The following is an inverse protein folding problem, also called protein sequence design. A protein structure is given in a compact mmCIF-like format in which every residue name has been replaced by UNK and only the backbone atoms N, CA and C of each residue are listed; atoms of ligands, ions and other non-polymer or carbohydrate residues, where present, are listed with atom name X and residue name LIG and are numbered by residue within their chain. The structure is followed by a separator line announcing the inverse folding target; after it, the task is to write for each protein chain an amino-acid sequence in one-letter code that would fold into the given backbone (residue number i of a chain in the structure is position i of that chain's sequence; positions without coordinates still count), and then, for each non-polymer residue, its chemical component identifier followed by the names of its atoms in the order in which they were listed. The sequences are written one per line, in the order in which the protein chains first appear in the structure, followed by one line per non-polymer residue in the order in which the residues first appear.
data_IF_409925184763
#
_entry.id   IF_409925184763
#
_cell.length_a   1.000
_cell.length_b   1.000
_cell.length_c   1.000
_cell.angle_alpha   90.00
_cell.angle_beta   90.00
_cell.angle_gamma   90.00
#
_symmetry.space_group_name_H-M   'P 1'
#
loop_
_entity.id
_entity.type
_entity.pdbx_description
1 polymer ?
#
# COMPACT_ATOMS: atom_id res chain seq x y z
N UNK A 1 -3.35 14.38 67.40
CA UNK A 1 -2.00 15.06 68.34
C UNK A 1 -1.66 15.85 66.59
N UNK A 2 -1.65 17.33 67.09
CA UNK A 2 -0.68 18.51 67.15
C UNK A 2 0.33 18.91 65.20
N UNK A 3 -0.23 19.33 64.46
CA UNK A 3 0.06 20.70 64.51
C UNK A 3 1.72 21.10 63.85
N UNK A 4 2.00 21.68 63.09
CA UNK A 4 2.58 22.62 63.32
C UNK A 4 3.01 23.11 61.64
N UNK A 5 2.39 23.94 60.95
CA UNK A 5 2.86 25.49 61.15
C UNK A 5 4.17 26.17 60.52
N UNK A 6 4.43 27.15 59.87
CA UNK A 6 4.45 28.20 59.06
C UNK A 6 4.75 29.12 58.29
N UNK A 7 3.98 29.76 57.45
CA UNK A 7 4.20 31.02 57.15
C UNK A 7 5.15 31.36 55.52
N UNK A 8 5.76 32.50 55.14
CA UNK A 8 5.41 33.87 55.16
C UNK A 8 5.01 33.82 53.06
N UNK A 9 3.72 34.62 52.68
CA UNK A 9 3.84 36.14 52.43
C UNK A 9 4.53 36.48 51.82
N UNK A 10 4.84 37.50 50.62
CA UNK A 10 3.77 38.50 50.57
C UNK A 10 3.98 38.96 49.25
N UNK A 11 2.83 39.79 48.16
CA UNK A 11 2.56 41.33 47.89
C UNK A 11 2.61 41.37 46.12
N UNK A 12 1.69 42.02 45.42
CA UNK A 12 1.36 43.21 44.95
C UNK A 12 1.77 43.67 43.30
N UNK A 13 0.54 43.69 42.64
CA UNK A 13 0.20 43.67 41.54
C UNK A 13 0.67 45.74 41.79
N UNK A 14 0.82 46.14 40.29
CA UNK A 14 0.19 47.22 39.56
C UNK A 14 0.04 47.05 38.32
N UNK A 15 -1.23 47.75 37.65
CA UNK A 15 -1.66 48.29 36.49
C UNK A 15 -0.88 49.20 36.60
N UNK A 16 -0.58 50.19 35.14
CA UNK A 16 -0.45 51.55 34.53
C UNK A 16 -0.48 51.67 33.31
N UNK A 17 -1.75 52.38 32.62
CA UNK A 17 -1.81 53.15 31.62
C UNK A 17 -0.83 54.46 31.51
N UNK A 18 -0.47 54.46 30.39
CA UNK A 18 -0.52 55.99 29.98
C UNK A 18 -1.24 56.66 28.48
N UNK A 19 -1.86 57.72 28.88
CA UNK A 19 -2.62 58.72 28.04
C UNK A 19 -2.16 59.79 27.48
N UNK A 20 -2.30 60.34 26.51
CA UNK A 20 -2.61 61.53 26.07
C UNK A 20 -1.14 62.07 25.50
N UNK A 21 -0.88 63.35 24.07
CA UNK A 21 -1.65 64.64 23.76
C UNK A 21 -0.58 65.02 22.93
N UNK A 22 -1.48 65.00 21.20
CA UNK A 22 -1.93 66.44 20.76
C UNK A 22 -0.70 67.34 20.62
N UNK A 23 -1.25 67.95 19.21
CA UNK A 23 -0.35 69.36 18.55
C UNK A 23 0.44 69.16 17.82
N UNK A 24 0.76 69.08 16.79
CA UNK A 24 0.21 70.49 15.10
C UNK A 24 1.14 71.88 15.06
N UNK A 25 0.90 72.14 14.14
CA UNK A 25 1.25 73.23 13.35
C UNK A 25 2.85 73.59 13.18
N UNK A 26 3.82 73.79 12.15
CA UNK A 26 4.12 74.50 10.84
C UNK A 26 5.39 75.52 11.24
N UNK A 27 5.72 75.57 10.02
CA UNK A 27 6.05 76.17 9.16
C UNK A 27 7.42 76.45 8.36
N UNK A 28 7.02 76.76 7.12
CA UNK A 28 8.28 77.50 5.70
C UNK A 28 8.79 76.37 4.84
N UNK A 29 8.22 76.39 3.58
CA UNK A 29 8.99 76.42 2.47
C UNK A 29 9.52 77.90 2.48
N UNK A 30 10.51 77.80 1.34
CA UNK A 30 10.81 77.46 0.05
C UNK A 30 12.31 77.04 -0.64
N UNK A 31 12.63 76.77 -1.45
CA UNK A 31 13.74 76.87 -2.95
C UNK A 31 14.86 76.04 -2.81
N UNK A 32 14.69 74.74 -4.11
CA UNK A 32 15.64 75.24 -5.37
C UNK A 32 17.26 74.58 -4.99
N UNK A 33 17.75 73.84 -5.34
CA UNK A 33 18.86 74.12 -6.35
C UNK A 33 18.88 72.46 -7.51
N UNK A 34 18.49 73.05 -8.68
CA UNK A 34 18.79 71.92 -9.50
C UNK A 34 20.43 71.57 -9.91
N UNK A 35 20.59 70.32 -10.44
CA UNK A 35 21.53 69.54 -11.22
C UNK A 35 22.65 68.98 -10.48
N UNK A 36 23.44 67.56 -9.96
CA UNK A 36 23.39 66.92 -11.74
C UNK A 36 23.08 65.43 -11.62
N UNK A 37 22.32 64.90 -12.98
CA UNK A 37 22.54 63.75 -13.74
C UNK A 37 23.85 62.99 -13.37
N UNK A 38 24.08 61.52 -12.91
CA UNK A 38 25.09 60.80 -13.20
C UNK A 38 23.46 59.20 -13.43
N UNK A 39 23.88 59.34 -14.28
CA UNK A 39 23.44 57.58 -14.98
C UNK A 39 24.00 56.74 -14.43
N UNK A 40 23.79 55.11 -14.06
CA UNK A 40 24.71 54.42 -13.72
C UNK A 40 24.11 53.18 -12.84
N UNK A 41 23.43 52.51 -13.04
CA UNK A 41 22.54 51.33 -12.69
C UNK A 41 21.47 50.46 -12.89
N UNK A 42 21.04 50.89 -14.05
CA UNK A 42 19.66 50.02 -14.75
C UNK A 42 19.82 48.58 -14.81
N UNK A 43 21.33 47.82 -15.09
CA UNK A 43 21.41 46.72 -15.23
C UNK A 43 21.29 45.74 -13.99
N UNK A 44 21.62 45.62 -12.97
CA UNK A 44 21.74 44.74 -12.12
C UNK A 44 20.16 44.34 -11.54
N UNK A 45 19.14 45.47 -11.62
CA UNK A 45 18.12 45.32 -11.25
C UNK A 45 17.36 44.34 -12.23
N UNK A 46 18.24 44.31 -13.17
CA UNK A 46 17.44 43.66 -14.52
C UNK A 46 17.62 42.25 -14.36
N UNK A 47 18.69 42.16 -14.38
CA UNK A 47 19.72 40.87 -13.85
C UNK A 47 18.97 39.96 -13.01
N UNK A 48 18.46 40.98 -11.89
CA UNK A 48 18.44 40.21 -10.49
C UNK A 48 16.21 39.81 -11.25
N UNK A 49 15.68 40.42 -11.69
CA UNK A 49 14.21 40.40 -12.22
C UNK A 49 14.37 39.08 -12.73
N UNK A 50 15.33 39.08 -13.98
CA UNK A 50 15.29 37.88 -15.21
C UNK A 50 16.09 36.56 -14.30
N UNK A 51 16.59 36.67 -13.55
CA UNK A 51 17.07 35.40 -12.76
C UNK A 51 15.96 35.12 -12.22
N UNK A 52 15.54 35.69 -11.13
CA UNK A 52 14.02 35.32 -10.31
C UNK A 52 13.17 34.53 -11.28
N UNK A 53 12.68 35.19 -12.94
CA UNK A 53 11.37 34.65 -13.49
C UNK A 53 12.09 33.33 -13.92
N UNK A 54 13.35 33.46 -14.47
CA UNK A 54 14.09 31.85 -14.62
C UNK A 54 14.06 30.68 -13.77
N UNK A 55 14.21 31.42 -12.58
CA UNK A 55 14.18 30.10 -11.13
C UNK A 55 12.93 29.86 -11.55
N UNK A 56 11.80 30.52 -11.44
CA UNK A 56 10.59 30.57 -11.26
C UNK A 56 10.16 29.64 -12.15
N UNK A 57 10.59 29.95 -13.21
CA UNK A 57 10.31 29.50 -14.59
C UNK A 57 10.21 27.70 -14.61
N UNK A 58 11.71 27.43 -13.71
CA UNK A 58 12.81 26.00 -13.79
C UNK A 58 11.90 25.32 -12.51
N UNK A 59 10.97 26.12 -11.80
CA UNK A 59 10.71 25.19 -10.57
C UNK A 59 9.31 24.72 -11.12
N UNK A 60 8.25 25.67 -12.26
CA UNK A 60 6.88 25.85 -12.21
C UNK A 60 6.94 24.36 -13.34
N UNK A 61 8.24 24.52 -13.99
CA UNK A 61 8.63 22.99 -15.12
C UNK A 61 8.39 21.92 -14.56
N UNK A 62 9.82 22.28 -13.46
CA UNK A 62 10.56 20.98 -12.81
C UNK A 62 8.93 20.53 -12.00
N UNK A 63 7.96 21.22 -11.90
CA UNK A 63 6.68 20.82 -10.71
C UNK A 63 5.79 20.17 -11.82
N UNK A 64 5.69 20.58 -13.39
CA UNK A 64 4.50 20.27 -14.50
C UNK A 64 5.38 18.76 -14.83
N UNK A 65 6.23 18.59 -14.96
CA UNK A 65 7.50 17.67 -15.42
C UNK A 65 7.19 16.27 -14.10
N UNK A 66 7.14 16.75 -12.74
CA UNK A 66 7.17 15.67 -11.80
C UNK A 66 5.79 15.31 -11.48
N UNK A 67 4.38 15.93 -11.41
CA UNK A 67 3.24 16.33 -11.67
C UNK A 67 2.94 14.75 -13.25
N UNK A 68 3.51 15.09 -13.97
CA UNK A 68 3.08 14.39 -15.03
C UNK A 68 3.85 12.87 -15.01
N UNK A 69 5.25 13.05 -14.49
CA UNK A 69 5.72 11.54 -14.04
C UNK A 69 5.13 10.72 -13.20
N UNK A 70 4.31 11.36 -12.59
CA UNK A 70 3.63 11.01 -11.29
C UNK A 70 2.27 9.85 -11.23
N UNK A 71 1.65 11.02 -12.40
CA UNK A 71 0.10 10.64 -13.21
C UNK A 71 0.13 9.43 -13.60
N UNK A 72 1.14 9.46 -14.28
CA UNK A 72 1.53 8.23 -15.23
C UNK A 72 1.72 6.58 -14.20
N UNK A 73 2.31 7.09 -13.33
CA UNK A 73 2.45 5.60 -12.79
C UNK A 73 1.27 5.11 -11.80
N UNK A 74 0.10 6.22 -11.63
CA UNK A 74 -0.72 5.70 -11.13
C UNK A 74 -2.13 5.37 -11.99
N UNK A 75 -1.30 5.20 -13.34
CA UNK A 75 -2.16 5.30 -14.35
C UNK A 75 -2.19 4.65 -15.30
N UNK A 76 -0.81 3.28 -15.22
CA UNK A 76 -0.63 2.70 -16.31
C UNK A 76 -1.48 1.26 -16.61
N UNK A 77 -2.53 1.43 -17.88
CA UNK A 77 -3.01 0.54 -18.14
C UNK A 77 -2.55 -1.06 -18.31
N UNK A 78 -3.31 -2.13 -17.21
CA UNK A 78 -3.13 -2.90 -16.86
C UNK A 78 -4.73 -3.93 -17.45
N UNK A 79 -4.29 -4.60 -18.16
CA UNK A 79 -5.67 -5.63 -19.01
C UNK A 79 -5.45 -6.93 -17.96
N UNK A 80 -6.64 -7.12 -17.74
CA UNK A 80 -6.81 -8.05 -17.05
C UNK A 80 -6.77 -9.66 -17.51
N UNK A 81 -6.13 -10.36 -17.41
CA UNK A 81 -5.44 -12.17 -17.87
C UNK A 81 -6.62 -12.27 -18.29
N UNK A 82 -8.00 -12.56 -17.76
CA UNK A 82 -8.90 -13.44 -17.72
C UNK A 82 -9.27 -14.64 -17.70
N UNK A 83 -9.89 -15.49 -17.62
CA UNK A 83 -9.93 -16.97 -17.21
C UNK A 83 -9.06 -17.99 -17.58
N UNK A 84 -8.27 -18.56 -17.29
CA UNK A 84 -7.96 -19.72 -17.56
C UNK A 84 -8.72 -21.11 -17.84
N UNK A 85 -8.27 -21.94 -18.59
CA UNK A 85 -9.02 -23.01 -18.84
C UNK A 85 -7.59 -24.13 -18.24
N UNK A 86 -8.06 -24.99 -17.98
CA UNK A 86 -7.48 -26.40 -17.30
C UNK A 86 -6.91 -26.65 -19.09
N UNK A 87 -5.94 -26.60 -20.15
CA UNK A 87 -6.29 -26.96 -21.15
C UNK A 87 -5.03 -28.45 -20.73
N UNK A 88 -5.08 -30.24 -20.56
CA UNK A 88 -4.28 -30.41 -20.19
C UNK A 88 -4.61 -32.23 -20.44
N UNK A 89 -4.14 -32.86 -21.17
CA UNK A 89 -4.35 -34.61 -20.72
C UNK A 89 -4.83 -34.35 -19.24
N UNK A 90 -6.17 -35.88 -18.70
CA UNK A 90 -6.10 -35.97 -17.61
C UNK A 90 -5.24 -36.27 -16.61
N UNK A 91 -4.50 -35.75 -15.51
CA UNK A 91 -3.23 -35.92 -14.68
C UNK A 91 -4.06 -37.38 -14.21
N UNK A 92 -2.99 -38.22 -14.04
CA UNK A 92 -3.67 -39.63 -13.37
C UNK A 92 -3.52 -39.57 -11.51
N UNK A 93 -4.66 -39.93 -11.07
CA UNK A 93 -5.25 -39.66 -9.77
C UNK A 93 -4.59 -40.48 -8.83
N UNK A 94 -3.53 -41.30 -9.44
CA UNK A 94 -2.60 -42.32 -8.53
C UNK A 94 -1.74 -41.68 -8.15
N UNK A 95 -1.97 -42.29 -6.01
CA UNK A 95 -0.85 -41.40 -5.36
C UNK A 95 -1.03 -40.11 -4.95
N UNK A 96 -2.44 -39.07 -5.37
CA UNK A 96 -2.54 -38.17 -4.52
C UNK A 96 -3.38 -38.43 -3.35
N UNK A 97 -2.63 -37.65 -2.53
CA UNK A 97 -2.97 -37.54 -0.88
C UNK A 97 -3.75 -36.55 -0.74
N UNK A 98 -4.86 -36.27 0.01
CA UNK A 98 -5.60 -35.13 0.11
C UNK A 98 -5.10 -34.29 1.57
N UNK A 99 -4.98 -33.08 1.16
CA UNK A 99 -4.43 -32.19 2.55
C UNK A 99 -5.58 -30.90 2.63
N UNK A 100 -5.95 -30.69 3.69
CA UNK A 100 -6.75 -29.56 4.46
C UNK A 100 -5.96 -28.50 5.16
N UNK A 101 -6.40 -27.61 4.63
CA UNK A 101 -5.98 -25.99 5.29
C UNK A 101 -6.25 -26.45 6.54
N UNK A 102 -5.19 -26.00 7.51
CA UNK A 102 -5.12 -25.36 9.08
C UNK A 102 -5.48 -24.26 9.34
N UNK A 103 -6.27 -23.49 9.21
CA UNK A 103 -7.10 -22.01 9.30
C UNK A 103 -6.01 -21.42 10.84
N UNK A 104 -5.81 -22.07 11.93
CA UNK A 104 -4.96 -21.34 12.71
C UNK A 104 -3.59 -21.38 12.61
N UNK A 105 -3.42 -22.07 11.83
CA UNK A 105 -2.16 -21.65 11.07
C UNK A 105 -1.38 -21.08 9.77
N UNK A 106 -2.87 -20.74 9.08
CA UNK A 106 -2.49 -19.72 7.91
C UNK A 106 -2.92 -18.65 8.29
N UNK A 107 -2.40 -17.82 7.00
CA UNK A 107 -2.24 -16.57 7.00
C UNK A 107 -2.49 -16.01 5.64
N UNK A 108 -3.63 -15.14 5.13
CA UNK A 108 -3.46 -14.75 3.82
C UNK A 108 -3.23 -13.16 4.09
N UNK A 109 -2.54 -12.48 3.67
CA UNK A 109 -2.13 -10.94 3.42
C UNK A 109 -1.53 -10.41 2.18
N UNK A 110 -2.43 -9.18 2.32
CA UNK A 110 -1.69 -8.25 1.15
C UNK A 110 -0.49 -7.06 1.57
N UNK A 111 -0.12 -6.48 0.44
CA UNK A 111 0.85 -5.18 0.95
C UNK A 111 0.57 -4.48 -0.25
N UNK A 112 -0.11 -3.37 0.07
CA UNK A 112 -0.26 -2.34 -0.95
C UNK A 112 0.92 -0.69 -0.19
N UNK A 113 1.69 -0.47 -1.55
CA UNK A 113 2.67 0.84 -1.62
C UNK A 113 1.72 1.93 -1.10
N UNK A 114 1.59 2.73 -0.22
CA UNK A 114 1.10 3.99 -0.09
C UNK A 114 2.47 5.22 -0.56
N UNK A 115 2.04 6.05 -1.21
CA UNK A 115 3.06 7.48 -0.56
C UNK A 115 2.18 8.70 -0.23
N UNK A 116 2.97 8.50 1.43
CA UNK A 116 2.34 9.56 2.30
C UNK A 116 2.88 10.96 1.83
N UNK A 117 2.62 11.65 0.87
CA UNK A 117 2.89 12.93 0.75
C UNK A 117 3.29 13.56 1.91
N UNK A 118 2.69 14.09 3.23
CA UNK A 118 2.90 15.07 3.99
C UNK A 118 3.28 14.23 5.43
N UNK A 119 3.93 13.14 5.45
CA UNK A 119 4.26 12.51 6.58
C UNK A 119 6.27 11.73 6.82
N UNK A 120 6.55 12.69 5.48
CA UNK A 120 8.34 12.21 5.40
C UNK A 120 8.68 11.16 6.01
N UNK A 121 7.38 9.71 5.71
CA UNK A 121 7.90 8.60 6.33
C UNK A 121 8.33 7.59 5.03
N UNK A 122 9.71 7.15 4.49
CA UNK A 122 10.31 6.03 3.78
C UNK A 122 9.16 5.00 3.64
N UNK A 123 7.74 4.98 2.92
CA UNK A 123 7.63 3.36 2.81
C UNK A 123 6.49 3.39 3.75
N UNK A 124 5.47 3.37 3.21
CA UNK A 124 4.25 3.29 4.08
C UNK A 124 3.52 2.08 3.69
N UNK A 125 3.63 0.97 3.39
CA UNK A 125 2.78 0.10 3.15
C UNK A 125 1.72 -0.10 3.78
N UNK A 126 0.37 -0.54 3.16
CA UNK A 126 -0.70 -0.37 3.85
C UNK A 126 -0.55 -2.52 3.94
N UNK A 127 -0.46 -3.14 4.66
CA UNK A 127 -0.45 -4.46 5.38
C UNK A 127 -2.33 -4.94 5.96
N UNK A 128 -2.94 -5.34 5.30
CA UNK A 128 -3.75 -6.23 5.80
C UNK A 128 -3.75 -8.30 5.68
N UNK A 129 -3.81 -8.92 6.72
CA UNK A 129 -4.39 -9.97 7.10
C UNK A 129 -5.52 -10.70 7.87
N UNK A 130 -5.40 -11.84 7.50
CA UNK A 130 -6.76 -12.77 8.10
C UNK A 130 -5.93 -14.05 8.07
N UNK A 131 -6.73 -14.58 9.17
CA UNK A 131 -6.31 -16.04 9.56
C UNK A 131 -7.80 -16.87 9.21
N UNK A 132 -8.57 -16.51 8.37
CA UNK A 132 -9.99 -17.00 7.83
C UNK A 132 -9.65 -17.45 6.43
N UNK A 133 -8.82 -18.94 6.64
CA UNK A 133 -8.69 -19.29 5.21
C UNK A 133 -9.14 -20.96 5.19
N UNK A 134 -9.63 -21.20 4.67
CA UNK A 134 -10.07 -22.30 3.92
C UNK A 134 -9.90 -22.97 2.90
N UNK A 135 -9.80 -24.63 2.56
CA UNK A 135 -9.41 -25.40 1.43
C UNK A 135 -8.94 -26.17 1.88
N UNK A 136 -8.82 -27.28 0.27
CA UNK A 136 -8.20 -28.39 0.21
C UNK A 136 -7.64 -28.37 -0.64
N UNK A 137 -6.60 -29.23 -0.32
CA UNK A 137 -5.52 -29.74 -2.27
C UNK A 137 -5.06 -31.28 -2.14
N UNK A 138 -4.87 -31.80 -3.36
CA UNK A 138 -4.33 -32.65 -3.22
C UNK A 138 -2.49 -32.92 -4.00
N UNK A 139 -2.00 -33.55 -3.06
CA UNK A 139 -0.77 -34.00 -3.96
C UNK A 139 -0.44 -35.57 -3.81
N UNK A 140 1.05 -35.40 -4.98
CA UNK A 140 1.62 -36.16 -5.27
C UNK A 140 3.45 -36.25 -4.58
N UNK A 141 3.40 -36.91 -3.81
CA UNK A 141 5.23 -37.13 -3.94
C UNK A 141 5.49 -38.02 -3.72
N UNK A 142 7.46 -38.16 -4.27
CA UNK A 142 8.34 -39.01 -4.76
C UNK A 142 8.71 -38.57 -6.05
N UNK A 143 8.43 -39.73 -7.23
CA UNK A 143 8.41 -39.56 -8.44
C UNK A 143 7.42 -38.60 -9.00
N UNK A 144 7.80 -38.03 -10.05
CA UNK A 144 6.64 -36.96 -10.72
C UNK A 144 5.74 -35.96 -9.21
N UNK A 145 6.35 -35.46 -8.85
CA UNK A 145 5.49 -34.65 -7.65
C UNK A 145 4.22 -33.77 -8.66
N UNK A 146 3.35 -33.88 -7.86
CA UNK A 146 2.29 -32.85 -8.33
C UNK A 146 1.12 -32.11 -7.38
N UNK A 147 0.79 -31.25 -7.77
CA UNK A 147 -0.31 -30.45 -6.67
C UNK A 147 -1.67 -30.21 -7.51
N UNK A 148 -2.39 -31.02 -7.47
CA UNK A 148 -4.05 -30.75 -8.14
C UNK A 148 -4.96 -30.58 -7.24
N UNK A 149 -6.33 -30.26 -7.76
CA UNK A 149 -7.62 -30.12 -7.00
C UNK A 149 -7.51 -28.99 -6.15
N UNK A 150 -6.32 -27.82 -5.91
CA UNK A 150 -6.58 -27.17 -4.89
C UNK A 150 -7.85 -25.79 -5.47
N UNK A 151 -8.74 -26.07 -4.44
CA UNK A 151 -9.81 -25.13 -3.79
C UNK A 151 -9.69 -24.70 -2.57
N UNK A 152 -9.05 -23.24 -2.77
CA UNK A 152 -8.64 -22.43 -1.30
C UNK A 152 -9.95 -21.08 -1.10
N UNK A 153 -10.65 -20.68 -0.17
CA UNK A 153 -11.09 -19.58 0.16
C UNK A 153 -10.41 -18.89 1.50
N UNK A 154 -10.60 -17.52 1.24
CA UNK A 154 -10.25 -16.63 2.02
C UNK A 154 -11.37 -15.49 2.25
N UNK A 155 -11.75 -15.58 3.28
CA UNK A 155 -12.97 -14.61 4.23
C UNK A 155 -12.44 -13.19 4.06
N UNK A 156 -12.94 -12.49 3.20
CA UNK A 156 -12.11 -10.86 3.42
C UNK A 156 -12.83 -9.90 4.37
N UNK A 157 -14.09 -10.44 4.68
CA UNK A 157 -14.94 -10.09 6.03
C UNK A 157 -13.59 -10.37 7.30
N UNK A 158 -12.51 -10.65 7.25
CA UNK A 158 -11.65 -10.95 8.75
C UNK A 158 -10.36 -10.10 8.59
N UNK A 159 -10.24 -10.04 7.24
CA UNK A 159 -8.75 -8.62 6.87
C UNK A 159 -9.22 -7.68 8.07
N UNK A 160 -8.14 -7.35 8.67
CA UNK A 160 -7.18 -6.70 9.91
C UNK A 160 -5.83 -5.97 9.35
N UNK A 161 -5.99 -4.67 9.39
CA UNK A 161 -4.89 -3.58 9.74
C UNK A 161 -4.32 -2.97 10.81
N UNK A 162 -3.69 -2.55 10.35
CA UNK A 162 -3.15 -1.44 11.82
C UNK A 162 -3.69 -0.63 12.06
N UNK A 163 -5.27 -0.28 11.68
CA UNK A 163 -6.19 0.88 11.72
C UNK A 163 -7.73 0.50 11.44
N UNK A 164 -8.26 -0.01 12.63
CA UNK A 164 -9.75 -0.52 12.91
C UNK A 164 -10.56 1.01 11.63
N UNK A 165 -10.39 2.23 11.29
CA UNK A 165 -10.55 2.77 10.73
C UNK A 165 -10.67 2.84 8.81
N UNK A 166 -9.46 2.40 8.36
CA UNK A 166 -8.61 1.79 7.88
C UNK A 166 -9.57 0.52 7.06
N UNK A 167 -9.88 -0.51 8.16
CA UNK A 167 -10.29 -2.00 8.06
C UNK A 167 -11.93 -1.52 7.45
N UNK A 168 -12.85 -0.54 7.86
CA UNK A 168 -14.30 0.00 7.53
C UNK A 168 -14.10 0.34 6.48
N UNK A 169 -12.87 1.41 5.75
CA UNK A 169 -13.06 1.49 5.12
C UNK A 169 -12.73 0.64 3.53
N UNK A 170 -11.83 -0.36 4.01
CA UNK A 170 -11.24 -1.45 3.19
C UNK A 170 -12.60 -2.27 2.44
N UNK A 171 -13.62 -2.56 3.63
CA UNK A 171 -14.73 -3.47 3.38
C UNK A 171 -15.61 -2.79 2.92
N UNK A 172 -15.90 -1.69 3.22
CA UNK A 172 -16.89 -1.00 2.89
C UNK A 172 -17.00 -0.11 1.80
N UNK A 173 -15.90 0.00 0.91
CA UNK A 173 -15.46 0.73 -0.44
C UNK A 173 -14.28 0.63 -0.89
N UNK A 174 -13.66 -0.43 -0.99
CA UNK A 174 -12.37 -0.90 -1.49
C UNK A 174 -13.04 -2.04 -2.04
N UNK A 175 -13.07 -3.19 -1.07
CA UNK A 175 -13.86 -4.94 -1.32
C UNK A 175 -15.31 -5.00 -1.30
N UNK A 176 -15.83 -4.05 -0.67
CA UNK A 176 -17.40 -4.07 -0.46
C UNK A 176 -17.91 -5.79 -0.17
N UNK A 177 -17.34 -6.05 0.91
CA UNK A 177 -17.16 -7.25 1.29
C UNK A 177 -18.52 -7.54 1.78
N UNK A 178 -19.47 -6.68 1.79
CA UNK A 178 -20.64 -7.53 2.22
C UNK A 178 -21.41 -8.24 1.00
N UNK A 179 -20.85 -7.34 -0.48
CA UNK A 179 -21.54 -8.21 -1.36
C UNK A 179 -20.23 -9.30 -1.87
N UNK A 180 -19.21 -9.00 -1.97
CA UNK A 180 -18.17 -9.80 -2.31
C UNK A 180 -17.18 -10.50 -1.15
N UNK A 181 -17.91 -11.56 -0.51
CA UNK A 181 -17.12 -11.93 1.09
C UNK A 181 -16.04 -12.78 1.16
N UNK A 182 -15.62 -13.15 -0.10
CA UNK A 182 -14.65 -14.02 -0.66
C UNK A 182 -13.47 -13.95 -1.41
N UNK A 183 -12.55 -14.00 -1.24
CA UNK A 183 -11.24 -14.81 -2.32
C UNK A 183 -11.04 -15.73 -2.59
N UNK A 184 -11.16 -16.64 -4.03
CA UNK A 184 -11.03 -17.91 -3.98
C UNK A 184 -9.97 -17.97 -5.14
N UNK A 185 -9.41 -19.49 -4.79
CA UNK A 185 -8.33 -19.37 -5.39
C UNK A 185 -8.16 -21.02 -5.65
N UNK A 186 -8.30 -21.46 -7.76
CA UNK A 186 -8.80 -22.68 -8.47
C UNK A 186 -7.67 -23.29 -8.97
N UNK A 187 -6.97 -24.02 -8.56
CA UNK A 187 -5.72 -24.45 -9.46
C UNK A 187 -6.00 -24.63 -10.94
N UNK A 188 -5.16 -24.46 -11.42
CA UNK A 188 -4.68 -24.71 -13.15
C UNK A 188 -3.98 -25.58 -13.50
N UNK A 189 -2.93 -24.71 -13.42
CA UNK A 189 -1.52 -25.92 -13.30
C UNK A 189 -0.41 -26.05 -12.73
N UNK A 190 0.47 -26.41 -12.42
CA UNK A 190 1.86 -26.23 -11.84
C UNK A 190 3.03 -26.47 -12.58
N UNK A 191 3.77 -25.48 -12.64
CA UNK A 191 5.05 -25.59 -13.53
C UNK A 191 6.81 -25.50 -12.10
N UNK A 192 7.60 -26.24 -12.75
CA UNK A 192 9.14 -26.33 -12.09
C UNK A 192 8.95 -26.69 -11.17
N UNK A 193 8.42 -27.81 -10.48
CA UNK A 193 8.48 -28.98 -9.38
C UNK A 193 9.46 -29.89 -10.25
N UNK A 194 10.31 -30.26 -9.20
CA UNK A 194 11.20 -31.12 -9.09
C UNK A 194 11.05 -32.51 -10.29
N UNK A 195 11.77 -33.18 -10.52
CA UNK A 195 11.83 -34.64 -11.40
C UNK A 195 11.07 -35.63 -10.23
N UNK A 196 11.74 -35.78 -9.06
CA UNK A 196 11.59 -36.24 -8.03
C UNK A 196 11.79 -35.71 -6.69
N UNK A 197 10.69 -36.03 -4.92
CA UNK A 197 10.33 -35.26 -4.09
C UNK A 197 11.23 -36.25 -3.27
N UNK A 198 11.62 -35.47 -2.48
CA UNK A 198 11.97 -36.00 -1.06
C UNK A 198 11.14 -35.73 0.39
N UNK A 199 10.54 -36.47 1.36
CA UNK A 199 10.07 -35.82 2.55
C UNK A 199 11.50 -34.45 3.47
N UNK A 200 10.61 -33.67 3.59
CA UNK A 200 11.31 -32.95 3.95
C UNK A 200 12.49 -31.37 3.47
N UNK A 201 11.96 -32.02 1.88
CA UNK A 201 12.62 -31.27 1.11
C UNK A 201 12.18 -30.25 0.43
N UNK A 202 12.23 -28.85 0.84
CA UNK A 202 11.97 -27.36 0.24
C UNK A 202 12.17 -27.74 -1.24
N UNK A 203 11.24 -26.87 -1.90
CA UNK A 203 10.78 -26.82 -3.35
C UNK A 203 9.96 -25.32 -3.88
N UNK A 204 10.62 -25.26 -4.72
CA UNK A 204 10.26 -23.70 -5.30
C UNK A 204 9.79 -24.17 -6.65
N UNK A 205 8.28 -23.52 -7.06
CA UNK A 205 7.40 -23.81 -7.93
C UNK A 205 6.41 -23.09 -8.65
N UNK A 206 6.01 -22.72 -9.50
CA UNK A 206 4.91 -21.85 -9.83
C UNK A 206 3.67 -22.60 -10.05
N UNK A 207 2.75 -21.66 -9.49
CA UNK A 207 1.32 -22.32 -9.24
C UNK A 207 0.55 -21.51 -10.45
N UNK A 208 -0.37 -21.89 -11.64
CA UNK A 208 -0.96 -21.19 -11.60
C UNK A 208 -2.67 -21.30 -11.54
N UNK A 209 -3.50 -20.25 -11.06
CA UNK A 209 -4.33 -20.64 -10.94
C UNK A 209 -5.27 -19.51 -11.14
N UNK A 210 -6.80 -19.11 -10.87
CA UNK A 210 -7.67 -18.40 -11.33
C UNK A 210 -8.59 -18.09 -9.61
N UNK A 211 -8.17 -16.94 -10.06
CA UNK A 211 -8.38 -15.79 -8.74
C UNK A 211 -10.00 -15.22 -8.79
N UNK A 212 -10.57 -15.57 -8.16
CA UNK A 212 -11.69 -14.79 -8.14
C UNK A 212 -11.54 -13.52 -7.05
N UNK A 213 -11.76 -12.25 -7.01
CA UNK A 213 -12.16 -11.75 -6.39
C UNK A 213 -13.01 -10.25 -6.60
N UNK A 214 -13.66 -9.87 -5.74
CA UNK A 214 -14.94 -8.17 -6.15
C UNK A 214 -15.64 -9.23 -7.22
N UNK A 215 -15.80 -10.09 -7.31
CA UNK A 215 -16.76 -10.69 -8.94
C UNK A 215 -16.32 -10.78 -9.69
N UNK A 216 -15.27 -10.27 -10.18
CA UNK A 216 -13.97 -10.87 -11.14
C UNK A 216 -12.70 -12.04 -11.15
N UNK A 217 -13.33 -13.19 -11.92
CA UNK A 217 -12.06 -14.12 -12.35
C UNK A 217 -10.93 -13.95 -12.91
N UNK A 218 -9.64 -13.99 -12.88
CA UNK A 218 -8.66 -13.51 -13.74
C UNK A 218 -7.71 -14.72 -13.31
N UNK A 219 -6.49 -14.65 -14.04
CA UNK A 219 -5.64 -16.25 -14.52
C UNK A 219 -4.48 -15.53 -13.34
N UNK A 220 -3.62 -15.71 -12.45
CA UNK A 220 -2.87 -15.39 -11.57
C UNK A 220 -1.59 -16.68 -11.35
N UNK A 221 -0.65 -16.13 -11.78
CA UNK A 221 0.71 -17.26 -11.24
C UNK A 221 1.22 -16.70 -9.70
N UNK A 222 1.06 -18.13 -9.06
CA UNK A 222 2.05 -17.79 -7.75
C UNK A 222 3.25 -18.48 -7.54
N UNK A 223 4.06 -17.43 -7.37
CA UNK A 223 5.16 -18.61 -6.42
C UNK A 223 5.22 -19.04 -5.37
N UNK A 224 5.70 -20.26 -5.63
CA UNK A 224 5.19 -21.01 -4.51
C UNK A 224 6.55 -21.53 -3.78
N UNK A 225 6.86 -21.61 -2.53
CA UNK A 225 7.75 -22.35 -1.91
C UNK A 225 7.27 -23.31 -0.69
N UNK A 226 7.90 -24.56 -1.08
CA UNK A 226 6.90 -24.84 0.25
C UNK A 226 7.75 -26.74 0.53
N UNK A 227 7.20 -27.32 1.50
CA UNK A 227 7.67 -28.50 2.09
C UNK A 227 6.85 -29.57 2.48
N UNK A 228 6.98 -30.59 2.74
CA UNK A 228 5.90 -31.90 2.74
C UNK A 228 7.19 -32.37 4.24
N UNK A 229 6.54 -32.75 5.42
CA UNK A 229 7.22 -33.28 6.31
C UNK A 229 6.42 -34.05 7.36
N UNK A 230 6.19 -35.49 6.79
CA UNK A 230 5.48 -36.73 7.21
C UNK A 230 4.09 -36.16 6.69
N UNK A 231 3.11 -36.08 7.37
CA UNK A 231 1.85 -35.64 6.94
C UNK A 231 1.42 -33.69 7.17
N UNK A 232 2.25 -33.17 6.78
CA UNK A 232 2.17 -31.38 7.40
C UNK A 232 2.76 -31.09 5.79
N UNK A 233 2.07 -30.02 5.31
CA UNK A 233 2.94 -29.36 4.57
C UNK A 233 2.75 -27.81 4.94
N UNK A 234 3.75 -27.37 4.34
CA UNK A 234 4.21 -25.73 5.28
C UNK A 234 4.70 -24.80 4.03
N UNK A 235 4.35 -24.15 3.93
CA UNK A 235 4.95 -23.29 2.62
C UNK A 235 4.36 -21.71 2.96
N UNK A 236 4.93 -21.27 1.43
CA UNK A 236 4.46 -19.68 1.02
C UNK A 236 3.84 -19.37 -0.43
N UNK A 237 2.89 -19.16 -0.48
CA UNK A 237 2.96 -18.58 -2.22
C UNK A 237 2.57 -17.43 -1.96
N UNK A 238 3.28 -16.61 -3.00
CA UNK A 238 3.17 -15.41 -3.26
C UNK A 238 2.83 -14.65 -4.83
N UNK A 239 1.87 -13.32 -4.79
CA UNK A 239 1.97 -12.97 -6.09
C UNK A 239 1.71 -11.65 -6.67
N UNK A 240 2.08 -10.59 -7.23
CA UNK A 240 1.51 -9.25 -7.30
C UNK A 240 0.80 -9.70 -8.62
N UNK A 241 -0.97 -8.76 -8.17
CA UNK A 241 -1.49 -8.45 -8.60
C UNK A 241 -1.95 -6.96 -8.85
N UNK A 242 -3.12 -6.81 -9.87
CA UNK A 242 -3.58 -5.04 -9.83
C UNK A 242 -5.17 -5.24 -9.60
N UNK A 243 -5.31 -4.54 -8.73
CA UNK A 243 -6.85 -3.90 -8.29
C UNK A 243 -7.96 -4.32 -9.02
N UNK A 244 -7.77 -3.00 -9.90
CA UNK A 244 -8.27 -2.72 -11.26
C UNK A 244 -8.72 -3.84 -12.69
N UNK A 245 -7.37 -5.42 -12.32
CA UNK A 245 -8.19 -6.28 -12.93
C UNK A 245 -9.22 -7.03 -12.09
N UNK A 246 -9.77 -6.75 -10.59
CA UNK A 246 -10.70 -7.23 -10.11
C UNK A 246 -11.97 -5.80 -10.26
N UNK A 247 -11.82 -4.80 -10.66
CA UNK A 247 -12.43 -3.88 -10.49
C UNK A 247 -12.98 -2.77 -9.55
N UNK A 248 -11.69 -3.52 -8.85
CA UNK A 248 -11.51 -2.46 -7.42
C UNK A 248 -10.70 -1.14 -8.01
N UNK A 249 -10.78 0.06 -7.47
CA UNK A 249 -10.39 1.25 -7.95
C UNK A 249 -9.15 1.23 -6.83
N UNK A 250 -8.45 1.69 -6.83
CA UNK A 250 -7.16 2.32 -6.04
C UNK A 250 -7.44 3.25 -5.34
N UNK A 251 -7.95 3.19 -3.84
CA UNK A 251 -8.63 4.26 -3.43
C UNK A 251 -7.36 5.80 -3.21
N UNK A 252 -8.21 6.76 -3.57
CA UNK A 252 -7.57 8.11 -3.24
C UNK A 252 -7.63 9.03 -2.36
N UNK A 253 -6.57 9.10 -1.14
CA UNK A 253 -7.04 9.33 0.18
C UNK A 253 -6.68 10.82 -0.13
N UNK A 254 -7.48 11.25 -0.69
CA UNK A 254 -7.66 12.86 -0.43
C UNK A 254 -6.51 14.06 -0.43
N UNK A 255 -5.95 13.41 -1.36
CA UNK A 255 -4.75 14.71 -1.84
C UNK A 255 -3.48 14.56 -0.74
N UNK A 256 -3.39 13.50 -0.21
CA UNK A 256 -2.15 13.35 1.18
C UNK A 256 -1.57 11.92 0.76
N UNK A 257 -2.23 10.87 0.11
CA UNK A 257 -1.73 9.63 -0.68
C UNK A 257 -2.52 8.99 -1.80
N UNK A 258 -1.85 8.41 -2.72
CA UNK A 258 -1.81 7.47 -3.19
C UNK A 258 -1.71 6.27 -3.27
N UNK A 259 -2.39 5.46 -3.10
CA UNK A 259 -2.23 3.83 -3.47
C UNK A 259 -1.92 3.29 -4.55
N UNK A 260 -0.84 2.45 -5.01
CA UNK A 260 -0.89 1.86 -5.99
C UNK A 260 -1.45 1.06 -6.65
N UNK A 261 -1.64 0.73 -7.71
CA UNK A 261 -2.61 -0.48 -8.25
C UNK A 261 -2.33 -1.73 -8.31
N UNK A 262 -0.67 -1.69 -7.81
CA UNK A 262 -0.13 -2.96 -7.66
C UNK A 262 -0.24 -3.53 -6.37
N UNK A 263 -0.79 -4.89 -5.93
CA UNK A 263 -1.11 -5.31 -4.48
C UNK A 263 0.45 -6.77 -4.85
N UNK A 264 0.86 -6.79 -3.45
CA UNK A 264 1.29 -8.21 -3.15
C UNK A 264 1.08 -8.58 -2.58
N UNK A 265 0.14 -10.15 -2.55
CA UNK A 265 -0.33 -10.64 -2.24
C UNK A 265 0.46 -12.03 -1.65
N UNK A 266 0.31 -12.68 -0.51
CA UNK A 266 1.17 -13.88 0.24
C UNK A 266 -0.06 -14.31 0.93
N UNK A 267 -0.04 -15.93 0.80
CA UNK A 267 -0.64 -17.14 1.19
C UNK A 267 0.75 -17.68 2.41
N UNK A 268 0.81 -17.58 3.64
CA UNK A 268 1.43 -18.52 4.30
C UNK A 268 0.72 -19.41 4.96
N UNK A 269 0.76 -20.80 4.47
CA UNK A 269 0.36 -21.67 4.90
C UNK A 269 0.49 -23.17 5.75
N UNK A 270 0.00 -23.87 6.47
CA UNK A 270 0.06 -24.78 7.26
C UNK A 270 -1.33 -25.91 6.94
N UNK A 271 -0.57 -27.31 6.22
CA UNK A 271 -2.10 -28.01 5.37
C UNK A 271 -1.66 -29.05 6.33
N UNK A 272 -2.71 -30.36 6.64
CA UNK A 272 -2.54 -31.34 7.25
C UNK A 272 -3.28 -32.26 6.47
N UNK A 273 -2.59 -33.67 5.98
CA UNK A 273 -3.44 -35.02 5.64
C UNK A 273 -5.13 -35.15 5.95
N UNK A 274 -5.73 -35.07 5.18
CA UNK A 274 -7.12 -35.52 5.56
C UNK A 274 -7.18 -36.82 6.09
#
# INVERSE_FOLDING_TARGET
MRNFSCLLRTTLCPMRNFTSISNLFLILFPLSRYSHYFQGGTMKKRYILLAGTGLALVIIVAGLLYSAHFAGAVSQPHTAPGVATATGTPIPSTGLQAFQIVPAQTTASYSVYENLVFQNKPNNDAIGSTHSVQGSFRVRTGASPLVAAMNVTVDLRTLQTDAERRDNYVRQHTLETDSYPYATFISVSTQGLPASYTDGQTVHFQLTVNLTMHGKTNKEVFDVQGKVVGKTITGSATSTIYMTDFGIQPPNLANIAIAQNKVLITLTFTAKEA
#
